data_IF_287136899882
#
_entry.id   IF_287136899882
#
_cell.length_a   1.000
_cell.length_b   1.000
_cell.length_c   1.000
_cell.angle_alpha   90.00
_cell.angle_beta   90.00
_cell.angle_gamma   90.00
#
_symmetry.space_group_name_H-M   'P 1'
#
loop_
_entity.id
_entity.type
_entity.pdbx_description
1 polymer ?
#
# COMPACT_ATOMS: atom_id res chain seq x y z
N UNK A 1 3.00 6.15 15.22
CA UNK A 1 1.49 6.33 15.29
C UNK A 1 1.08 5.63 14.46
N UNK A 2 0.01 5.32 14.33
CA UNK A 2 -0.92 4.56 13.69
C UNK A 2 -0.75 5.15 12.04
N UNK A 3 -1.05 4.94 11.58
CA UNK A 3 -1.13 4.91 9.71
C UNK A 3 -2.99 5.09 9.37
N UNK A 4 -3.67 6.06 9.65
CA UNK A 4 -4.95 5.71 9.29
C UNK A 4 -5.58 6.45 7.98
N UNK A 5 -7.21 5.81 7.68
CA UNK A 5 -6.98 6.31 6.08
C UNK A 5 -7.13 7.25 6.12
N UNK A 6 -7.62 8.27 6.79
CA UNK A 6 -7.29 10.10 7.01
C UNK A 6 -6.08 10.35 6.32
N UNK A 7 -4.84 9.94 7.33
CA UNK A 7 -3.68 10.06 7.07
C UNK A 7 -3.37 9.53 5.56
N UNK A 8 -3.63 9.00 5.12
CA UNK A 8 -3.24 7.78 3.86
C UNK A 8 -4.04 8.75 2.52
N UNK A 9 -4.72 9.48 2.71
CA UNK A 9 -5.58 10.83 1.95
C UNK A 9 -5.30 11.65 1.58
N UNK A 10 -4.24 12.42 2.77
CA UNK A 10 -3.72 13.29 3.04
C UNK A 10 -2.63 13.34 2.81
N UNK A 11 -1.94 12.66 2.48
CA UNK A 11 -0.31 12.02 2.09
C UNK A 11 -0.06 10.94 0.93
N UNK A 12 -0.91 11.55 -0.30
CA UNK A 12 -0.70 10.40 -1.40
C UNK A 12 0.61 10.04 -1.63
N UNK A 13 1.87 10.75 -1.67
CA UNK A 13 2.91 10.85 -2.12
C UNK A 13 3.98 10.14 -0.95
N UNK A 14 3.40 10.10 0.48
CA UNK A 14 4.53 9.37 1.17
C UNK A 14 4.95 8.24 0.56
N UNK A 15 6.12 7.93 0.46
CA UNK A 15 6.81 6.92 0.25
C UNK A 15 6.44 5.54 1.32
N UNK A 16 6.42 4.83 0.57
CA UNK A 16 6.11 3.04 1.26
C UNK A 16 6.75 1.79 0.93
N UNK A 17 7.12 0.95 1.95
CA UNK A 17 7.99 0.43 1.67
C UNK A 17 7.45 -1.32 1.09
N UNK A 18 6.79 -0.96 0.07
CA UNK A 18 5.99 -1.87 -0.95
C UNK A 18 7.06 -3.18 -1.96
N UNK A 19 8.39 -2.14 -2.26
CA UNK A 19 9.51 -2.95 -2.95
C UNK A 19 9.94 -4.42 -1.50
N UNK A 20 10.14 -3.82 -0.02
CA UNK A 20 10.60 -4.52 0.67
C UNK A 20 9.57 -5.36 1.63
N UNK A 21 8.49 -5.67 1.08
CA UNK A 21 7.43 -6.54 1.45
C UNK A 21 7.21 -7.30 0.33
N UNK A 22 8.03 -7.11 -0.89
CA UNK A 22 7.81 -8.66 -2.04
C UNK A 22 6.76 -7.67 -3.22
N UNK A 23 6.44 -6.23 -2.64
CA UNK A 23 5.46 -6.54 -4.13
C UNK A 23 6.46 -5.58 -5.62
N UNK A 24 5.56 -6.15 -6.53
CA UNK A 24 6.12 -4.94 -7.43
C UNK A 24 5.06 -3.63 -7.82
N UNK A 25 6.13 -2.88 -8.53
CA UNK A 25 5.59 -1.52 -8.74
C UNK A 25 4.19 -1.68 -9.20
N UNK A 26 3.53 -2.49 -10.06
CA UNK A 26 2.59 -2.70 -10.81
C UNK A 26 1.42 -3.00 -9.85
N UNK A 27 1.86 -4.19 -8.90
CA UNK A 27 0.87 -4.41 -7.91
C UNK A 27 0.91 -3.30 -7.20
N UNK A 28 1.81 -3.16 -6.48
CA UNK A 28 1.22 -1.33 -5.49
C UNK A 28 0.51 -0.39 -6.57
N UNK A 29 0.71 -0.17 -7.54
CA UNK A 29 0.07 0.60 -8.46
C UNK A 29 -1.71 0.43 -8.47
N UNK A 30 -1.77 -1.15 -8.70
CA UNK A 30 -2.82 -1.81 -8.24
C UNK A 30 -3.82 -1.27 -7.11
N UNK A 31 -3.03 -1.68 -5.93
CA UNK A 31 -4.13 -1.53 -4.69
C UNK A 31 -3.62 0.08 -4.70
N UNK A 32 -3.56 1.04 -5.47
CA UNK A 32 -3.69 1.90 -5.20
C UNK A 32 -4.42 2.59 -5.86
N UNK A 33 -4.64 2.60 -7.16
CA UNK A 33 -6.20 2.37 -8.14
C UNK A 33 -7.66 1.92 -6.57
N UNK A 34 -7.74 0.67 -6.51
CA UNK A 34 -8.46 0.05 -5.79
C UNK A 34 -8.92 0.68 -4.86
N UNK A 35 -8.22 1.33 -4.27
CA UNK A 35 -8.24 1.79 -2.69
C UNK A 35 -9.00 3.32 -3.18
N UNK A 36 -8.37 4.68 -4.33
CA UNK A 36 -8.85 5.79 -4.60
C UNK A 36 -7.82 6.19 -4.06
N UNK A 37 -6.67 5.72 -3.15
CA UNK A 37 -5.71 6.47 -2.55
C UNK A 37 -4.31 5.31 -1.92
N UNK A 38 -3.04 6.14 -1.70
CA UNK A 38 -2.36 5.39 -1.19
C UNK A 38 -3.22 4.18 0.15
N UNK A 39 -2.22 2.80 0.01
CA UNK A 39 -2.51 2.21 1.16
C UNK A 39 -2.39 2.74 2.56
N UNK A 40 -2.61 2.30 3.72
CA UNK A 40 -2.24 2.19 5.07
C UNK A 40 -0.90 1.38 5.16
N UNK A 41 -0.33 1.56 6.37
CA UNK A 41 0.89 0.73 6.42
C UNK A 41 -0.09 -0.86 6.58
N UNK A 42 -1.04 -0.98 7.41
CA UNK A 42 -1.48 -2.58 7.50
C UNK A 42 -2.24 -2.74 6.94
N UNK A 43 -2.82 -2.04 5.71
CA UNK A 43 -3.30 -2.54 4.30
C UNK A 43 -2.03 -3.53 3.37
N UNK A 44 -0.82 -2.41 3.23
CA UNK A 44 -0.32 -2.54 2.30
C UNK A 44 0.79 -4.02 2.90
N UNK A 45 0.47 -4.30 4.16
CA UNK A 45 1.25 -5.48 4.63
C UNK A 45 0.19 -6.58 4.55
N UNK A 46 -0.90 -6.32 4.48
CA UNK A 46 -1.77 -7.44 4.19
C UNK A 46 -2.12 -8.02 2.47
N UNK A 47 -1.99 -6.75 1.73
CA UNK A 47 -2.39 -6.94 0.53
C UNK A 47 -0.65 -7.74 0.15
N UNK A 48 0.32 -7.85 0.70
CA UNK A 48 1.98 -7.64 0.13
C UNK A 48 1.89 -9.83 0.75
N UNK A 49 1.08 -9.81 1.91
CA UNK A 49 0.97 -11.47 1.83
C UNK A 49 0.15 -12.01 0.91
N UNK A 50 -1.14 -11.58 0.79
CA UNK A 50 -2.11 -11.95 -0.19
C UNK A 50 -1.85 -12.55 -1.54
N UNK A 51 -0.59 -11.37 -2.56
CA UNK A 51 -0.34 -11.12 -3.49
C UNK A 51 1.44 -11.93 -4.15
N UNK A 52 1.74 -11.81 -2.68
CA UNK A 52 3.66 -12.45 -2.78
C UNK A 52 3.58 -14.09 -3.32
N UNK A 53 2.57 -14.49 -3.64
CA UNK A 53 2.63 -16.02 -4.39
C UNK A 53 2.23 -15.90 -5.70
N UNK A 54 1.94 -14.56 -6.69
CA UNK A 54 1.55 -14.56 -8.15
C UNK A 54 3.19 -14.17 -8.95
#
# INVERSE_FOLDING_TARGET
MVDTVQNARETPDAEQPWAALGLKEDEYQRIRELLGRRPTGAELAMYSVMWSEH
#
